data_IF_571139218421
#
_entry.id   IF_571139218421
#
_cell.length_a   1.000
_cell.length_b   1.000
_cell.length_c   1.000
_cell.angle_alpha   90.00
_cell.angle_beta   90.00
_cell.angle_gamma   90.00
#
_symmetry.space_group_name_H-M   'P 1'
#
loop_
_entity.id
_entity.type
_entity.pdbx_description
1 polymer ?
#
# COMPACT_ATOMS: atom_id res chain seq x y z
N UNK A 1 2.92 23.94 43.85
CA UNK A 1 2.35 23.18 43.12
C UNK A 1 2.55 23.51 42.22
N UNK A 2 3.98 23.82 41.38
CA UNK A 2 4.34 24.38 40.02
C UNK A 2 4.00 23.83 39.15
N UNK A 3 2.53 24.40 38.22
CA UNK A 3 2.21 23.27 36.86
C UNK A 3 3.37 23.71 36.00
N UNK A 4 4.00 22.76 35.70
CA UNK A 4 4.97 22.85 34.58
C UNK A 4 4.24 22.35 33.27
N UNK A 5 4.43 23.42 32.40
CA UNK A 5 4.00 23.10 31.41
C UNK A 5 4.40 21.84 30.28
N UNK A 6 3.86 21.13 29.82
CA UNK A 6 4.51 19.55 29.17
C UNK A 6 5.37 19.96 28.26
N UNK A 7 6.72 19.56 27.92
CA UNK A 7 7.77 19.73 26.62
C UNK A 7 6.83 19.72 25.99
N UNK A 8 7.13 20.59 24.98
CA UNK A 8 6.53 20.23 23.20
C UNK A 8 7.04 18.76 22.58
N UNK A 9 6.50 18.87 21.78
CA UNK A 9 6.66 17.27 20.48
C UNK A 9 8.30 16.84 20.87
N UNK A 10 8.57 16.30 20.62
CA UNK A 10 10.12 15.99 20.55
C UNK A 10 10.82 14.43 21.20
N UNK A 11 12.11 14.75 20.49
CA UNK A 11 12.99 13.62 21.22
C UNK A 11 13.94 14.13 22.59
N UNK A 12 13.84 13.53 23.62
CA UNK A 12 14.30 13.67 24.82
C UNK A 12 15.17 12.67 25.86
N UNK A 13 15.90 12.82 26.25
CA UNK A 13 16.76 11.62 27.33
C UNK A 13 15.39 10.50 27.65
N UNK A 14 15.54 9.05 27.30
CA UNK A 14 14.90 8.75 28.27
C UNK A 14 14.65 8.10 29.01
N UNK A 15 13.34 8.58 29.71
CA UNK A 15 12.97 8.22 30.79
C UNK A 15 13.13 7.31 31.80
N UNK A 16 13.16 6.07 31.16
CA UNK A 16 13.00 4.66 31.79
C UNK A 16 14.94 4.11 32.01
N UNK A 17 15.63 5.50 32.15
CA UNK A 17 17.15 5.47 31.83
C UNK A 17 17.93 4.82 31.47
N UNK A 18 17.76 4.40 29.88
CA UNK A 18 17.78 4.17 28.97
C UNK A 18 19.24 4.92 28.60
N UNK A 19 20.39 5.07 27.75
CA UNK A 19 21.75 5.59 26.74
C UNK A 19 21.30 6.58 25.71
N UNK A 20 19.61 5.90 25.71
CA UNK A 20 18.66 6.79 24.49
C UNK A 20 17.90 7.79 24.40
N UNK A 21 17.33 8.24 23.49
CA UNK A 21 16.40 8.92 22.99
C UNK A 21 15.20 8.55 22.85
N UNK A 22 14.16 9.26 23.95
CA UNK A 22 12.50 8.81 23.53
C UNK A 22 11.66 9.56 22.99
N UNK A 23 11.07 9.41 22.13
CA UNK A 23 9.96 10.35 21.47
C UNK A 23 8.79 10.60 22.65
N UNK A 24 8.17 11.67 22.74
CA UNK A 24 7.29 12.97 23.38
C UNK A 24 6.56 12.70 22.49
N UNK A 25 5.06 12.06 22.49
CA UNK A 25 4.37 12.92 21.43
C UNK A 25 3.05 14.24 21.87
N UNK A 26 3.79 15.06 22.72
CA UNK A 26 2.73 15.87 23.26
C UNK A 26 1.84 15.65 24.36
N UNK A 27 1.73 14.03 24.63
CA UNK A 27 0.88 13.75 26.19
C UNK A 27 1.48 12.74 27.10
N UNK A 28 2.23 11.88 26.00
CA UNK A 28 2.85 10.23 27.09
C UNK A 28 3.72 9.95 26.09
N UNK A 29 5.15 9.50 26.65
CA UNK A 29 6.36 8.98 26.01
C UNK A 29 6.31 7.51 25.46
N UNK A 30 6.24 7.60 24.14
CA UNK A 30 6.26 6.42 22.85
C UNK A 30 7.03 6.16 23.17
N UNK A 31 6.99 4.30 22.64
CA UNK A 31 8.19 2.91 22.35
C UNK A 31 9.17 3.51 21.33
N UNK A 32 9.26 4.59 20.62
CA UNK A 32 10.42 4.89 19.73
C UNK A 32 11.62 5.86 20.34
N UNK A 33 12.47 5.00 19.96
CA UNK A 33 14.20 5.28 21.13
C UNK A 33 15.05 5.22 19.45
N UNK A 34 15.81 6.40 20.01
CA UNK A 34 17.09 6.31 19.21
C UNK A 34 18.22 6.44 19.68
N UNK A 35 19.62 6.42 19.27
CA UNK A 35 20.71 6.80 19.94
C UNK A 35 20.47 8.50 19.38
N UNK A 36 21.28 9.17 20.48
CA UNK A 36 21.63 10.47 20.47
C UNK A 36 22.67 10.84 19.07
N UNK A 37 22.37 12.44 18.54
CA UNK A 37 23.03 12.15 17.89
C UNK A 37 24.50 12.56 18.01
N UNK A 38 25.65 12.40 17.70
CA UNK A 38 26.81 12.49 18.33
C UNK A 38 27.17 13.64 18.15
N UNK A 39 27.77 14.35 19.30
CA UNK A 39 28.37 15.80 18.94
C UNK A 39 29.04 16.04 18.10
N UNK A 40 29.09 16.79 17.35
CA UNK A 40 29.10 17.50 16.50
C UNK A 40 31.12 17.94 16.73
N UNK A 41 32.22 17.79 16.21
CA UNK A 41 33.44 18.30 17.17
C UNK A 41 33.46 19.87 17.43
N UNK A 42 33.93 20.36 18.43
CA UNK A 42 34.00 21.68 18.56
C UNK A 42 34.92 22.21 18.07
N UNK A 43 34.79 22.54 17.16
CA UNK A 43 36.16 23.80 16.02
C UNK A 43 36.40 24.94 17.69
N UNK A 44 37.71 24.64 18.41
CA UNK A 44 38.59 25.31 19.02
C UNK A 44 39.00 26.03 18.63
N UNK A 45 38.72 27.50 17.90
CA UNK A 45 39.70 28.51 17.59
C UNK A 45 40.26 28.98 18.59
N UNK A 46 41.35 27.89 18.49
CA UNK A 46 42.60 28.51 19.77
C UNK A 46 43.52 29.22 19.03
N UNK A 47 43.73 30.84 18.58
CA UNK A 47 44.83 31.45 18.65
C UNK A 47 46.17 30.69 18.62
N UNK A 48 46.87 30.49 18.46
CA UNK A 48 48.00 30.10 18.41
C UNK A 48 49.08 31.31 17.63
N UNK A 49 50.50 31.94 18.71
CA UNK A 49 51.14 33.01 17.55
C UNK A 49 52.26 32.14 16.76
N UNK A 50 52.11 32.67 15.27
CA UNK A 50 53.16 32.56 14.49
C UNK A 50 55.14 32.49 15.12
N UNK A 51 55.74 31.14 14.99
CA UNK A 51 57.36 31.69 14.64
C UNK A 51 57.42 30.46 13.74
N UNK A 52 58.27 31.14 12.42
CA UNK A 52 59.28 30.61 12.09
C UNK A 52 60.29 29.08 11.69
N UNK A 53 60.06 28.68 10.48
CA UNK A 53 61.08 28.61 9.43
C UNK A 53 60.97 26.87 8.62
N UNK A 54 61.25 27.26 7.52
CA UNK A 54 60.56 26.78 5.92
C UNK A 54 61.24 25.32 5.80
N UNK A 55 60.35 24.00 5.19
CA UNK A 55 60.59 23.32 4.37
C UNK A 55 59.55 23.21 3.46
N UNK A 56 60.31 22.96 2.12
CA UNK A 56 60.33 22.05 1.31
C UNK A 56 58.50 21.46 0.45
N UNK A 57 58.64 22.41 -0.33
CA UNK A 57 56.98 21.74 -1.47
C UNK A 57 57.22 20.56 -1.81
N UNK A 58 56.40 19.58 -1.59
CA UNK A 58 55.42 18.31 -2.22
C UNK A 58 54.56 19.01 -3.34
N UNK A 59 54.67 18.69 -4.45
CA UNK A 59 53.72 18.93 -5.41
C UNK A 59 52.24 18.19 -4.81
N UNK A 60 50.82 18.87 -4.52
CA UNK A 60 49.53 18.90 -4.23
C UNK A 60 48.78 18.39 -5.56
N UNK A 61 48.37 17.05 -5.42
CA UNK A 61 47.57 16.59 -6.28
C UNK A 61 46.31 17.46 -6.31
N UNK A 62 45.19 17.36 -7.33
CA UNK A 62 43.98 18.26 -7.24
C UNK A 62 43.33 17.42 -6.10
N UNK A 63 42.76 18.57 -5.05
CA UNK A 63 41.92 18.04 -4.26
C UNK A 63 40.68 17.90 -4.34
N UNK A 64 40.26 17.16 -4.83
CA UNK A 64 38.53 16.84 -5.52
C UNK A 64 38.33 17.90 -3.96
N UNK A 65 36.90 18.37 -4.40
CA UNK A 65 36.30 19.68 -3.36
C UNK A 65 34.82 18.55 -3.48
N UNK A 66 35.06 17.51 -2.77
CA UNK A 66 33.68 16.89 -2.54
C UNK A 66 32.96 17.87 -1.86
N UNK A 67 32.22 18.35 -2.51
CA UNK A 67 31.36 19.48 -1.87
C UNK A 67 29.86 18.49 -1.55
N UNK A 68 30.05 17.96 -0.40
CA UNK A 68 29.00 17.34 0.78
C UNK A 68 27.31 18.00 -0.32
N UNK A 69 26.46 17.31 -0.81
CA UNK A 69 25.01 18.19 -1.07
C UNK A 69 24.81 18.72 0.29
N UNK A 70 24.89 20.28 0.50
CA UNK A 70 23.74 20.88 1.00
C UNK A 70 22.71 20.37 0.94
N UNK A 71 21.99 19.98 2.07
CA UNK A 71 20.39 19.45 2.30
C UNK A 71 20.08 20.61 2.22
N UNK A 72 19.67 20.88 0.54
CA UNK A 72 18.70 22.08 -0.05
C UNK A 72 17.29 21.38 0.49
N UNK A 73 16.41 22.06 1.48
CA UNK A 73 15.14 21.99 1.68
C UNK A 73 14.45 21.65 0.45
N UNK A 74 14.75 20.37 -0.06
CA UNK A 74 13.50 19.91 -0.42
C UNK A 74 12.35 19.71 0.14
N UNK A 75 11.50 20.74 0.28
CA UNK A 75 10.56 21.03 0.40
C UNK A 75 9.22 19.91 -0.65
N UNK A 76 9.75 18.39 -0.43
CA UNK A 76 8.81 17.53 -1.03
C UNK A 76 7.44 17.95 -0.12
N UNK A 77 6.68 18.63 -1.46
CA UNK A 77 5.13 18.68 -0.65
C UNK A 77 4.69 17.69 0.39
N UNK A 78 4.67 18.48 1.24
CA UNK A 78 3.97 17.66 2.01
C UNK A 78 2.87 17.39 1.87
N UNK A 79 2.44 16.51 1.31
CA UNK A 79 1.21 15.80 1.30
C UNK A 79 -0.16 15.93 3.02
N UNK A 80 -0.92 16.01 2.28
CA UNK A 80 -1.96 16.48 3.59
C UNK A 80 -2.48 15.37 3.58
N UNK A 81 -1.88 14.07 3.43
CA UNK A 81 -2.09 12.68 3.07
C UNK A 81 -1.23 11.77 3.81
N UNK A 82 -0.47 11.94 4.76
CA UNK A 82 0.18 11.63 6.00
C UNK A 82 1.77 10.57 4.60
N UNK A 83 2.63 10.71 5.69
CA UNK A 83 3.93 10.03 5.57
C UNK A 83 4.00 8.60 6.16
N UNK A 84 5.18 7.28 5.80
CA UNK A 84 5.86 6.87 6.80
C UNK A 84 6.17 6.92 7.63
N UNK A 85 6.43 6.45 8.68
CA UNK A 85 7.31 6.71 10.24
C UNK A 85 9.23 7.46 9.37
N UNK A 86 9.43 6.70 8.29
CA UNK A 86 10.51 7.17 7.55
C UNK A 86 10.38 7.92 6.51
N UNK A 87 9.13 8.55 6.57
CA UNK A 87 9.56 9.74 5.54
C UNK A 87 9.03 9.79 3.75
N UNK A 88 8.62 8.31 3.94
CA UNK A 88 7.92 7.88 2.45
C UNK A 88 6.47 8.34 2.52
N UNK A 89 5.65 9.38 1.05
CA UNK A 89 4.74 9.76 1.09
C UNK A 89 3.55 8.41 0.87
N UNK A 90 2.64 8.23 1.56
CA UNK A 90 1.70 7.15 1.32
C UNK A 90 0.93 7.93 0.12
N UNK A 91 0.53 6.45 -0.84
CA UNK A 91 -0.08 6.58 -2.04
C UNK A 91 -1.37 7.13 -1.76
N UNK A 92 -1.99 8.15 -2.41
CA UNK A 92 -3.10 9.33 -2.65
C UNK A 92 -3.76 7.80 -3.13
N UNK A 93 -5.49 8.32 -2.72
CA UNK A 93 -6.70 7.34 -2.86
C UNK A 93 -6.95 7.21 -4.59
N UNK A 94 -6.77 7.99 -5.15
CA UNK A 94 -7.23 7.90 -6.53
C UNK A 94 -6.49 7.11 -6.89
N UNK A 95 -4.85 7.23 -6.97
CA UNK A 95 -3.89 6.22 -7.68
C UNK A 95 -4.04 4.68 -7.26
N UNK A 96 -4.91 4.23 -5.92
CA UNK A 96 -4.90 3.29 -5.97
C UNK A 96 -5.92 2.99 -6.45
N UNK A 97 -7.11 3.30 -6.89
CA UNK A 97 -8.23 3.41 -7.51
C UNK A 97 -7.81 3.17 -9.06
N UNK A 98 -6.67 3.94 -9.21
CA UNK A 98 -6.53 4.01 -11.07
C UNK A 98 -5.63 2.14 -11.13
N UNK A 99 -4.75 1.96 -10.40
CA UNK A 99 -4.06 0.88 -10.12
C UNK A 99 -4.83 -0.41 -10.11
N UNK A 100 -6.11 -0.28 -9.22
CA UNK A 100 -7.37 -1.35 -8.97
C UNK A 100 -7.88 -1.32 -10.41
N UNK A 101 -8.30 -0.38 -10.90
CA UNK A 101 -9.02 -0.86 -12.45
C UNK A 101 -8.05 -1.24 -13.02
N UNK A 102 -6.68 -0.71 -13.70
CA UNK A 102 -5.80 -1.64 -14.43
C UNK A 102 -5.97 -3.17 -13.90
N UNK A 103 -5.32 -3.59 -12.91
CA UNK A 103 -5.61 -4.97 -12.54
C UNK A 103 -6.46 -5.84 -12.71
N UNK A 104 -7.59 -5.12 -12.43
CA UNK A 104 -9.08 -5.60 -13.06
C UNK A 104 -9.38 -5.85 -14.12
N UNK A 105 -9.03 -4.97 -15.29
CA UNK A 105 -9.20 -4.76 -16.48
C UNK A 105 -7.69 -6.12 -16.90
N UNK A 106 -6.99 -6.23 -16.60
CA UNK A 106 -6.21 -7.12 -17.02
C UNK A 106 -6.75 -8.64 -16.62
N UNK A 107 -6.70 -8.55 -15.58
CA UNK A 107 -7.39 -9.64 -14.77
C UNK A 107 -8.24 -10.47 -15.73
N UNK A 108 -9.64 -8.91 -15.84
CA UNK A 108 -11.07 -9.99 -16.57
C UNK A 108 -10.12 -10.20 -18.22
N UNK A 109 -9.59 -9.22 -18.84
CA UNK A 109 -8.97 -9.64 -20.29
C UNK A 109 -8.55 -11.54 -20.01
N UNK A 110 -7.41 -11.59 -18.96
CA UNK A 110 -7.09 -12.84 -18.59
C UNK A 110 -8.27 -14.02 -18.44
N UNK A 111 -9.08 -13.72 -17.71
CA UNK A 111 -10.43 -14.61 -17.83
C UNK A 111 -10.98 -14.33 -18.70
N UNK A 112 -11.12 -13.54 -19.69
CA UNK A 112 -12.41 -13.62 -20.71
C UNK A 112 -11.41 -14.44 -21.41
N UNK A 113 -10.01 -14.45 -21.89
CA UNK A 113 -9.20 -15.40 -23.11
C UNK A 113 -9.21 -17.20 -22.70
N UNK A 114 -9.17 -17.29 -21.63
CA UNK A 114 -9.03 -18.41 -20.48
C UNK A 114 -10.08 -19.52 -20.29
N UNK A 115 -11.32 -18.92 -20.05
CA UNK A 115 -12.31 -18.93 -19.46
C UNK A 115 -13.46 -18.72 -20.50
N UNK A 116 -13.43 -18.58 -22.33
CA UNK A 116 -14.54 -18.05 -22.91
C UNK A 116 -15.42 -19.19 -23.04
N UNK A 117 -15.50 -20.30 -23.27
CA UNK A 117 -16.17 -21.84 -22.99
C UNK A 117 -16.99 -21.55 -21.96
N UNK A 118 -16.50 -21.24 -20.45
CA UNK A 118 -17.12 -21.34 -19.86
C UNK A 118 -18.54 -20.08 -19.74
N UNK A 119 -18.04 -18.99 -19.68
CA UNK A 119 -18.60 -17.63 -20.07
C UNK A 119 -19.90 -17.93 -21.23
N UNK A 120 -19.54 -18.38 -21.99
CA UNK A 120 -20.38 -18.28 -23.51
C UNK A 120 -21.53 -19.84 -22.71
N UNK A 121 -21.00 -20.57 -21.75
CA UNK A 121 -21.99 -21.74 -21.17
C UNK A 121 -23.04 -20.67 -20.49
N UNK A 122 -22.50 -20.25 -19.65
CA UNK A 122 -23.09 -19.21 -19.45
C UNK A 122 -24.20 -18.82 -19.04
N UNK A 123 -23.65 -17.45 -20.21
CA UNK A 123 -24.91 -16.81 -21.33
C UNK A 123 -25.78 -17.72 -21.51
N UNK A 124 -25.04 -18.80 -22.20
CA UNK A 124 -26.30 -19.56 -23.35
C UNK A 124 -27.11 -20.13 -22.13
N UNK A 125 -27.05 -20.83 -20.74
CA UNK A 125 -27.79 -20.84 -19.71
C UNK A 125 -29.13 -19.79 -19.42
N UNK A 126 -28.10 -18.81 -19.40
CA UNK A 126 -29.43 -17.22 -18.43
C UNK A 126 -30.25 -16.72 -20.37
N UNK A 127 -29.29 -17.00 -21.00
CA UNK A 127 -30.87 -16.47 -22.82
C UNK A 127 -31.95 -17.63 -22.32
N UNK A 128 -31.22 -18.96 -21.99
CA UNK A 128 -33.02 -20.14 -22.06
C UNK A 128 -33.43 -19.71 -20.93
N UNK A 129 -33.35 -19.75 -19.86
CA UNK A 129 -33.71 -18.66 -19.14
C UNK A 129 -34.81 -18.23 -19.39
N UNK A 130 -33.73 -16.99 -19.79
CA UNK A 130 -35.23 -15.96 -19.74
C UNK A 130 -36.53 -15.94 -21.22
N UNK A 131 -35.92 -16.79 -22.16
CA UNK A 131 -36.63 -17.38 -23.03
C UNK A 131 -37.87 -17.55 -22.93
N UNK A 132 -37.48 -19.13 -21.76
CA UNK A 132 -38.19 -20.08 -21.22
C UNK A 132 -39.23 -18.79 -20.39
N UNK A 133 -38.91 -18.15 -19.57
CA UNK A 133 -39.33 -17.56 -18.38
C UNK A 133 -40.30 -15.96 -19.42
N UNK A 134 -39.84 -15.68 -20.71
CA UNK A 134 -40.33 -14.62 -20.90
C UNK A 134 -42.13 -15.48 -22.21
N UNK A 135 -41.73 -16.97 -22.36
CA UNK A 135 -42.89 -17.99 -23.11
C UNK A 135 -43.55 -17.94 -22.16
N UNK A 136 -43.30 -18.17 -20.39
CA UNK A 136 -43.90 -18.37 -19.43
C UNK A 136 -45.51 -17.44 -19.19
N UNK A 137 -45.05 -16.38 -19.14
CA UNK A 137 -45.56 -14.77 -18.90
C UNK A 137 -46.47 -14.61 -19.60
N UNK A 138 -45.54 -14.87 -21.15
CA UNK A 138 -47.00 -14.81 -22.60
C UNK A 138 -47.78 -15.44 -22.25
N UNK A 139 -47.88 -17.21 -22.18
CA UNK A 139 -49.07 -17.79 -21.58
C UNK A 139 -49.98 -17.56 -20.36
N UNK A 140 -49.52 -16.32 -20.16
CA UNK A 140 -50.19 -15.98 -18.68
C UNK A 140 -50.08 -16.27 -17.10
N UNK A 141 -48.38 -16.50 -17.25
CA UNK A 141 -47.73 -16.52 -15.74
C UNK A 141 -47.84 -15.35 -15.38
N UNK A 142 -47.43 -15.48 -13.96
CA UNK A 142 -47.05 -13.94 -13.64
C UNK A 142 -46.20 -13.96 -13.06
N UNK A 143 -45.09 -12.57 -13.73
CA UNK A 143 -43.90 -12.41 -13.60
C UNK A 143 -43.28 -12.76 -12.27
N UNK A 144 -43.57 -12.54 -11.16
CA UNK A 144 -43.37 -12.88 -9.85
C UNK A 144 -43.04 -14.18 -9.65
N UNK A 145 -43.50 -14.89 -9.89
CA UNK A 145 -43.51 -16.52 -10.26
C UNK A 145 -42.56 -17.20 -11.26
N UNK A 146 -42.71 -16.39 -12.29
CA UNK A 146 -41.53 -17.08 -13.02
C UNK A 146 -40.75 -17.05 -13.27
N UNK A 147 -39.90 -15.64 -12.53
CA UNK A 147 -38.52 -15.08 -12.28
C UNK A 147 -38.28 -14.90 -10.87
N UNK A 148 -37.44 -16.17 -10.30
CA UNK A 148 -37.28 -16.42 -8.78
C UNK A 148 -35.83 -16.71 -8.85
N UNK A 149 -35.01 -16.65 -8.00
CA UNK A 149 -33.92 -17.05 -7.08
C UNK A 149 -33.80 -18.64 -7.07
N UNK A 150 -34.96 -18.93 -6.84
CA UNK A 150 -35.25 -20.94 -7.67
C UNK A 150 -35.09 -20.93 -8.45
N UNK A 151 -35.53 -20.17 -10.12
CA UNK A 151 -35.60 -20.47 -11.27
C UNK A 151 -34.95 -20.30 -11.67
N UNK A 152 -33.86 -19.37 -11.43
CA UNK A 152 -32.08 -19.27 -11.87
C UNK A 152 -31.44 -20.24 -11.42
N UNK A 153 -31.57 -20.80 -10.12
CA UNK A 153 -30.70 -21.79 -9.38
C UNK A 153 -31.02 -23.39 -9.96
N UNK A 154 -32.12 -23.72 -10.69
CA UNK A 154 -32.27 -24.37 -11.29
C UNK A 154 -32.61 -24.60 -12.60
N UNK A 155 -32.18 -23.41 -13.29
CA UNK A 155 -31.03 -22.93 -14.36
C UNK A 155 -30.12 -23.66 -14.54
N UNK A 156 -29.35 -23.61 -13.37
CA UNK A 156 -27.92 -23.96 -13.33
C UNK A 156 -27.13 -22.77 -13.16
N UNK A 157 -27.87 -21.56 -13.53
CA UNK A 157 -27.13 -20.22 -13.63
C UNK A 157 -26.49 -20.03 -12.02
N UNK A 158 -26.51 -20.04 -10.92
CA UNK A 158 -26.30 -19.54 -10.03
C UNK A 158 -25.28 -20.08 -9.34
N UNK A 159 -25.23 -21.94 -9.63
CA UNK A 159 -24.19 -22.21 -9.43
C UNK A 159 -23.25 -21.78 -10.80
N UNK A 160 -23.08 -22.02 -11.70
CA UNK A 160 -21.90 -21.74 -12.84
C UNK A 160 -21.52 -20.22 -12.88
N UNK A 161 -22.56 -19.87 -12.23
CA UNK A 161 -21.99 -18.62 -11.90
C UNK A 161 -20.98 -18.00 -10.36
N UNK A 162 -21.34 -18.86 -9.58
CA UNK A 162 -20.36 -18.91 -8.08
C UNK A 162 -19.40 -19.65 -8.24
N UNK A 163 -18.98 -20.51 -9.00
CA UNK A 163 -17.88 -21.59 -9.45
C UNK A 163 -16.76 -20.64 -9.96
N UNK A 164 -17.42 -19.75 -11.70
CA UNK A 164 -16.50 -18.60 -12.15
C UNK A 164 -15.92 -17.48 -11.37
N UNK A 165 -17.08 -17.08 -10.38
CA UNK A 165 -16.47 -15.93 -9.43
C UNK A 165 -15.30 -16.33 -8.13
N UNK A 166 -15.84 -17.63 -8.03
CA UNK A 166 -14.87 -18.35 -6.83
C UNK A 166 -13.33 -18.63 -7.48
N UNK A 167 -13.41 -18.79 -9.05
CA UNK A 167 -12.09 -19.45 -9.87
C UNK A 167 -11.65 -17.81 -9.95
N UNK A 168 -12.37 -16.99 -9.92
CA UNK A 168 -11.67 -15.39 -10.50
C UNK A 168 -10.87 -15.19 -8.98
N UNK A 169 -11.34 -15.00 -7.79
CA UNK A 169 -11.11 -14.67 -6.86
C UNK A 169 -9.64 -15.77 -5.65
N UNK A 170 -9.79 -16.97 -6.94
CA UNK A 170 -8.57 -18.04 -5.92
C UNK A 170 -7.68 -17.59 -7.45
N UNK A 171 -7.84 -16.89 -8.56
CA UNK A 171 -6.66 -16.37 -9.65
C UNK A 171 -6.03 -15.20 -9.23
N UNK A 172 -7.14 -14.18 -8.51
CA UNK A 172 -6.81 -13.01 -8.51
C UNK A 172 -6.12 -12.76 -6.68
N UNK A 173 -6.25 -13.89 -6.21
CA UNK A 173 -5.40 -13.80 -4.54
C UNK A 173 -4.00 -14.78 -5.06
N UNK A 174 -3.96 -15.73 -6.04
CA UNK A 174 -2.41 -16.26 -6.85
C UNK A 174 -1.55 -15.02 -7.15
N UNK A 175 -2.17 -14.42 -7.91
CA UNK A 175 -1.62 -13.53 -9.21
C UNK A 175 -1.20 -12.25 -7.97
N UNK A 176 -1.41 -11.76 -6.84
CA UNK A 176 -1.59 -10.84 -5.95
C UNK A 176 -0.50 -11.49 -5.08
N UNK A 177 -0.37 -12.47 -4.96
CA UNK A 177 0.51 -13.36 -4.21
C UNK A 177 2.21 -12.99 -4.74
N UNK A 178 2.29 -13.77 -5.72
CA UNK A 178 3.10 -13.32 -6.31
C UNK A 178 3.68 -12.34 -7.32
N UNK A 179 2.90 -11.15 -7.63
CA UNK A 179 3.51 -10.13 -7.66
C UNK A 179 3.78 -9.23 -6.46
N UNK A 180 3.48 -9.21 -5.45
CA UNK A 180 3.81 -8.84 -4.19
C UNK A 180 4.85 -9.14 -3.23
N UNK A 181 5.34 -10.70 -3.79
CA UNK A 181 6.04 -11.32 -2.61
C UNK A 181 7.33 -11.10 -3.96
N UNK A 182 7.33 -10.81 -5.26
CA UNK A 182 8.66 -10.57 -6.37
C UNK A 182 8.75 -9.05 -6.53
N UNK A 183 7.76 -8.04 -7.06
CA UNK A 183 7.83 -7.00 -6.83
C UNK A 183 7.33 -6.10 -6.10
N UNK A 184 7.08 -6.30 -5.40
CA UNK A 184 6.27 -5.39 -3.74
C UNK A 184 5.10 -4.82 -4.50
N UNK A 185 4.34 -5.01 -5.90
CA UNK A 185 3.53 -4.38 -5.56
C UNK A 185 2.80 -5.37 -6.84
N UNK A 186 1.33 -5.08 -7.27
CA UNK A 186 0.41 -6.18 -8.46
C UNK A 186 0.84 -5.06 -9.75
N UNK A 187 0.62 -5.68 -10.99
CA UNK A 187 1.25 -4.79 -12.35
C UNK A 187 0.27 -3.15 -12.15
N UNK A 188 -0.98 -3.18 -12.05
CA UNK A 188 -1.15 -1.37 -11.63
C UNK A 188 -0.94 -1.06 -10.65
N UNK A 189 -0.51 -1.38 -9.52
CA UNK A 189 0.39 -0.90 -8.76
C UNK A 189 1.78 0.04 -9.13
N UNK A 190 2.25 -1.27 -10.16
CA UNK A 190 3.40 -0.88 -10.34
C UNK A 190 3.12 0.15 -11.87
N UNK A 191 2.53 0.00 -12.43
CA UNK A 191 2.64 0.87 -13.95
C UNK A 191 2.06 2.59 -13.18
N UNK A 192 1.41 2.80 -12.00
CA UNK A 192 0.74 3.95 -11.11
C UNK A 192 2.48 4.18 -9.99
N UNK A 193 3.26 3.91 -10.12
CA UNK A 193 4.83 3.87 -9.59
C UNK A 193 4.31 3.78 -8.14
N UNK A 194 3.68 3.09 -7.83
CA UNK A 194 2.96 2.30 -6.48
C UNK A 194 3.78 1.38 -5.70
N UNK A 195 4.00 0.88 -4.73
CA UNK A 195 4.30 -0.14 -4.11
C UNK A 195 4.11 -0.60 -2.30
N UNK A 196 3.71 -1.71 -2.44
CA UNK A 196 3.62 -1.99 -1.01
C UNK A 196 4.97 -2.57 0.28
N UNK A 197 4.62 -1.69 0.88
CA UNK A 197 5.72 -2.10 1.83
C UNK A 197 5.18 -2.26 3.41
N UNK A 198 5.72 -2.91 4.10
CA UNK A 198 5.62 -3.18 5.54
C UNK A 198 5.32 -1.59 6.63
N UNK A 199 4.46 -1.93 7.34
CA UNK A 199 3.96 -0.76 7.96
C UNK A 199 5.21 0.26 8.55
N UNK A 200 4.92 1.52 8.20
CA UNK A 200 6.51 2.39 9.14
C UNK A 200 7.74 2.30 7.99
N UNK A 201 7.57 1.41 7.16
CA UNK A 201 9.27 0.49 6.57
C UNK A 201 9.30 1.18 4.85
N UNK A 202 8.76 2.41 4.94
CA UNK A 202 8.28 2.81 3.01
C UNK A 202 9.97 3.08 2.48
N UNK A 203 10.85 3.30 2.94
CA UNK A 203 12.16 2.95 2.13
C UNK A 203 12.71 1.77 1.48
N UNK A 204 12.42 0.83 2.64
CA UNK A 204 12.34 -0.54 2.37
C UNK A 204 11.44 -1.41 0.62
N UNK A 205 11.28 -0.73 -0.49
CA UNK A 205 10.21 -1.09 -1.65
C UNK A 205 10.89 -1.89 -2.07
N UNK A 206 11.65 -2.52 -2.11
CA UNK A 206 12.17 -3.94 -2.89
C UNK A 206 11.77 -5.06 -3.29
N UNK A 207 11.18 -6.22 -2.05
CA UNK A 207 10.26 -6.92 -1.89
C UNK A 207 9.77 -6.84 -0.77
N UNK A 208 8.29 -7.41 -0.90
CA UNK A 208 7.40 -7.66 0.40
C UNK A 208 8.16 -9.03 1.36
N UNK A 209 8.05 -8.83 2.23
CA UNK A 209 8.20 -10.49 2.75
C UNK A 209 7.27 -11.66 2.32
N UNK A 210 7.34 -12.89 2.07
CA UNK A 210 6.49 -13.71 1.48
C UNK A 210 5.31 -14.06 2.12
N UNK A 211 5.19 -13.66 3.66
CA UNK A 211 4.53 -14.28 4.59
C UNK A 211 3.39 -13.04 4.30
N UNK A 212 3.93 -11.74 4.32
CA UNK A 212 2.83 -10.47 4.14
C UNK A 212 2.12 -10.67 3.45
N UNK A 213 3.16 -11.24 1.91
CA UNK A 213 2.35 -11.01 0.94
C UNK A 213 1.61 -12.21 0.98
N UNK A 214 1.21 -13.60 1.71
CA UNK A 214 0.34 -14.06 1.71
C UNK A 214 -1.08 -13.72 2.63
N UNK A 215 -0.09 -13.64 3.78
CA UNK A 215 -1.36 -13.03 4.51
C UNK A 215 -2.40 -11.84 3.66
N UNK A 216 -1.52 -10.68 3.00
CA UNK A 216 -2.55 -9.67 2.48
C UNK A 216 -3.68 -10.26 1.25
N UNK A 217 -2.83 -11.56 -0.14
CA UNK A 217 -3.28 -11.94 -0.86
C UNK A 217 -5.11 -12.55 -0.05
N UNK A 218 -4.30 -13.37 0.74
CA UNK A 218 -5.49 -14.58 1.82
C UNK A 218 -6.64 -13.37 2.42
N UNK A 219 -6.14 -12.10 2.75
CA UNK A 219 -7.39 -11.37 3.27
C UNK A 219 -7.93 -10.87 2.67
N UNK A 220 -7.25 -10.41 1.41
CA UNK A 220 -8.40 -9.70 -0.03
C UNK A 220 -9.25 -11.31 -0.62
N UNK A 221 -8.65 -12.26 -0.53
CA UNK A 221 -9.70 -13.09 -1.00
C UNK A 221 -11.17 -13.33 -0.26
N UNK A 222 -10.50 -13.32 2.04
CA UNK A 222 -11.76 -13.74 2.30
C UNK A 222 -12.44 -12.47 2.45
N UNK A 223 -11.92 -10.85 2.00
CA UNK A 223 -13.12 -9.84 2.09
C UNK A 223 -13.90 -9.81 0.96
N UNK A 224 -13.43 -10.45 -0.68
CA UNK A 224 -14.28 -11.19 -1.45
C UNK A 224 -15.37 -12.02 -1.80
N UNK A 225 -14.85 -13.10 -0.48
CA UNK A 225 -15.66 -13.91 -0.21
C UNK A 225 -16.63 -13.40 0.27
N UNK A 226 -16.61 -12.55 1.29
CA UNK A 226 -17.40 -11.70 2.57
C UNK A 226 -18.34 -10.86 1.71
N UNK A 227 -18.18 -10.36 0.58
CA UNK A 227 -18.78 -9.44 -0.08
C UNK A 227 -19.57 -10.33 -1.09
N UNK A 228 -19.35 -11.64 -1.13
CA UNK A 228 -21.01 -12.25 -1.43
C UNK A 228 -22.03 -12.58 -0.89
N UNK A 229 -21.60 -11.86 0.61
CA UNK A 229 -22.97 -11.89 1.62
C UNK A 229 -22.97 -10.82 1.76
N UNK A 230 -21.85 -10.14 2.55
CA UNK A 230 -22.05 -8.42 2.81
C UNK A 230 -21.73 -7.60 1.46
N UNK A 231 -22.56 -7.53 0.49
CA UNK A 231 -22.64 -6.38 -0.83
C UNK A 231 -21.85 -5.50 0.02
N UNK A 232 -21.47 -4.64 0.42
CA UNK A 232 -20.60 -3.42 0.97
C UNK A 232 -19.64 -3.48 1.91
N UNK A 233 -19.20 -4.65 1.89
CA UNK A 233 -17.50 -5.05 2.15
C UNK A 233 -16.59 -4.59 1.36
N UNK A 234 -16.18 -4.93 0.36
CA UNK A 234 -15.70 -4.73 -0.46
C UNK A 234 -15.02 -3.13 -0.89
N UNK A 235 -16.42 -2.63 -1.39
CA UNK A 235 -16.49 -0.86 -1.20
C UNK A 235 -16.39 0.13 0.14
N UNK A 236 -16.35 -0.76 0.98
CA UNK A 236 -15.81 -0.08 2.54
C UNK A 236 -14.66 -0.17 2.82
N UNK A 237 -14.15 -1.79 2.17
CA UNK A 237 -12.77 -1.61 2.43
C UNK A 237 -11.73 -1.04 1.93
N UNK A 238 -12.19 -0.38 0.39
CA UNK A 238 -11.55 0.09 -0.68
C UNK A 238 -11.64 1.50 -0.44
N UNK A 239 -12.72 1.98 0.08
CA UNK A 239 -12.89 3.44 0.81
C UNK A 239 -11.95 3.73 1.61
N UNK A 240 -11.82 2.58 2.73
CA UNK A 240 -11.06 3.00 4.52
C UNK A 240 -9.96 3.69 4.22
N UNK A 241 -9.00 3.97 3.02
CA UNK A 241 -7.79 4.90 3.35
C UNK A 241 -8.46 6.37 2.92
N UNK A 242 -9.59 7.03 3.06
CA UNK A 242 -9.97 8.24 2.77
C UNK A 242 -10.43 8.90 4.15
N UNK A 243 -10.70 7.99 5.16
CA UNK A 243 -10.54 8.89 6.49
C UNK A 243 -9.24 8.22 7.46
N UNK A 244 -8.66 7.36 7.04
CA UNK A 244 -7.94 6.89 8.19
C UNK A 244 -6.37 7.63 7.75
N UNK A 245 -5.28 7.70 8.77
CA UNK A 245 -4.62 8.38 8.93
C UNK A 245 -3.12 7.33 8.36
N UNK A 246 -3.35 6.27 8.54
CA UNK A 246 -2.28 4.42 8.13
C UNK A 246 -2.80 4.96 6.47
N UNK A 247 -4.03 5.05 6.07
CA UNK A 247 -4.25 4.62 4.91
C UNK A 247 -4.46 3.44 4.16
N UNK A 248 -4.70 2.65 5.32
CA UNK A 248 -4.87 1.32 4.61
C UNK A 248 -6.10 0.66 4.19
N UNK A 249 -6.45 -0.38 3.65
CA UNK A 249 -7.55 -1.06 3.35
C UNK A 249 -7.61 -2.16 4.43
N UNK A 250 -8.94 -2.96 4.36
CA UNK A 250 -8.76 -3.88 5.66
C UNK A 250 -7.60 -5.00 5.48
N UNK A 251 -7.46 -5.64 4.54
CA UNK A 251 -6.42 -6.72 3.69
C UNK A 251 -4.77 -6.13 3.91
N UNK A 252 -4.53 -4.22 4.03
CA UNK A 252 -3.22 -3.99 4.23
C UNK A 252 -2.97 -4.08 6.21
N UNK A 253 -3.80 -3.64 6.11
CA UNK A 253 -4.38 -3.80 7.84
C UNK A 253 -3.67 -4.75 8.69
N UNK A 254 -4.62 -6.08 8.26
CA UNK A 254 -4.55 -7.72 8.60
C UNK A 254 -2.89 -7.76 8.14
N UNK A 255 -2.86 -7.65 7.10
CA UNK A 255 -1.26 -7.82 6.52
C UNK A 255 0.07 -6.52 6.99
N UNK A 256 -0.18 -5.87 8.06
CA UNK A 256 0.50 -4.89 8.69
C UNK A 256 1.39 -4.54 7.62
N UNK A 257 0.88 -4.37 6.28
CA UNK A 257 1.57 -3.24 5.14
C UNK A 257 0.62 -1.77 5.07
N UNK A 258 1.31 -1.07 3.69
CA UNK A 258 1.39 0.23 3.68
C UNK A 258 1.50 -0.02 2.26
N UNK A 259 0.19 1.19 1.46
CA UNK A 259 1.14 1.58 0.12
C UNK A 259 1.69 3.18 0.04
N UNK A 260 2.47 3.07 -0.82
CA UNK A 260 4.23 4.08 -0.91
C UNK A 260 3.75 4.48 -2.23
N UNK A 261 4.05 5.76 -2.45
CA UNK A 261 4.23 6.47 -3.89
C UNK A 261 5.74 7.08 -3.69
N UNK A 262 6.67 6.27 -3.56
CA UNK A 262 8.35 6.60 -3.93
C UNK A 262 8.27 7.72 -4.68
N UNK A 263 8.79 8.86 -4.07
CA UNK A 263 9.15 10.18 -5.11
C UNK A 263 10.71 9.36 -6.00
N UNK A 264 10.21 9.25 -7.42
CA UNK A 264 11.43 9.31 -7.77
C UNK A 264 12.52 10.18 -7.49
N UNK A 265 13.23 10.01 -7.46
CA UNK A 265 14.59 11.08 -6.85
C UNK A 265 14.62 10.52 -8.80
N UNK A 266 14.71 12.16 -9.23
CA UNK A 266 15.35 11.98 -10.89
C UNK A 266 17.24 12.55 -10.13
N UNK A 267 18.02 11.28 -10.69
CA UNK A 267 19.59 11.12 -10.55
C UNK A 267 19.65 12.55 -11.66
N UNK A 268 20.01 13.40 -10.89
CA UNK A 268 20.76 14.72 -11.78
C UNK A 268 22.04 13.67 -12.11
N UNK A 269 22.40 13.95 -13.73
CA UNK A 269 23.20 13.29 -14.32
C UNK A 269 23.95 14.93 -14.87
#
# INVERSE_FOLDING_TARGET
VTNATPPPMGWYPDPAGSDQERYWDGERWTRNLRNPPEPEPRHVTGHVPETLAPVSRVPSSPRQTTTAPRHGDVTAPRSKWGTTADGVPLAGWWWRALSTVIDFVLVWAVVGVTMHEKIASIMASYQAFLDESMRRISAGASPSDVITTQSLSDAGFVYDMTNLVGAVIIAQAIYQFIMLATCAGSVGQLVCGLRVVTTNQGQDHRRLVWWRALVRATAWACVEIGNQVIVLLTPFSYLMPLWQRSRQTIHDAIAGTQVVRPVRQLDAE
#
